data_IF_355536509217
#
_entry.id   IF_355536509217
#
_cell.length_a   1.000
_cell.length_b   1.000
_cell.length_c   1.000
_cell.angle_alpha   90.00
_cell.angle_beta   90.00
_cell.angle_gamma   90.00
#
_symmetry.space_group_name_H-M   'P 1'
#
loop_
_entity.id
_entity.type
_entity.pdbx_description
1 polymer ?
#
# COMPACT_ATOMS: atom_id res chain seq x y z
N UNK A 1 -5.52 4.36 14.00
CA UNK A 1 -4.29 4.10 14.96
C UNK A 1 -4.20 5.45 15.96
N UNK A 2 -4.28 6.42 16.01
CA UNK A 2 -4.34 7.26 16.96
C UNK A 2 -5.16 6.21 18.38
N UNK A 3 -6.46 6.17 18.04
CA UNK A 3 -6.76 5.95 19.03
C UNK A 3 -6.47 4.70 19.78
N UNK A 4 -4.94 4.25 19.58
CA UNK A 4 -4.10 2.98 19.78
C UNK A 4 -3.04 3.97 20.89
N UNK A 5 -3.00 4.76 20.64
CA UNK A 5 -1.60 5.78 20.82
C UNK A 5 -0.13 5.83 20.35
N UNK A 6 -0.86 5.61 19.15
CA UNK A 6 0.00 5.35 17.75
C UNK A 6 0.38 6.77 17.07
N UNK A 7 1.92 6.79 17.44
CA UNK A 7 2.55 8.24 16.55
C UNK A 7 2.52 8.18 14.83
N UNK A 8 1.89 8.96 14.23
CA UNK A 8 1.60 9.16 12.93
C UNK A 8 2.63 9.63 12.39
N UNK A 9 3.65 9.39 11.25
CA UNK A 9 4.30 9.67 10.74
C UNK A 9 3.72 9.51 8.80
N UNK A 10 3.96 10.69 8.26
CA UNK A 10 3.05 10.25 6.69
C UNK A 10 3.76 10.90 5.57
N UNK A 11 3.42 10.02 4.74
CA UNK A 11 4.43 10.62 3.21
C UNK A 11 3.44 10.67 2.15
N UNK A 12 3.12 12.02 1.47
CA UNK A 12 2.23 11.64 0.27
C UNK A 12 2.81 12.41 -0.69
N UNK A 13 1.84 12.98 -1.85
CA UNK A 13 2.88 13.75 -3.00
C UNK A 13 2.57 15.23 -2.41
N UNK A 14 1.93 15.97 -1.79
CA UNK A 14 1.36 17.12 -1.73
C UNK A 14 2.46 17.76 -0.09
N UNK A 15 2.87 16.50 0.55
CA UNK A 15 3.44 17.05 1.84
C UNK A 15 2.54 17.63 2.75
N UNK A 16 1.11 17.55 2.76
CA UNK A 16 0.45 18.38 3.39
C UNK A 16 -0.71 16.72 3.67
N UNK A 17 -1.70 17.65 4.70
CA UNK A 17 -2.76 16.77 4.99
C UNK A 17 -3.67 17.73 6.20
N UNK A 18 -4.86 17.43 6.55
CA UNK A 18 -6.26 17.61 6.98
C UNK A 18 -6.10 16.90 8.40
N UNK A 19 -5.32 15.62 8.22
CA UNK A 19 -5.26 14.58 9.46
C UNK A 19 -4.39 14.75 10.19
N UNK A 20 -4.46 15.17 11.28
CA UNK A 20 -3.51 15.43 12.61
C UNK A 20 -3.17 13.96 12.70
N UNK A 21 -1.68 14.49 12.54
CA UNK A 21 -0.22 13.86 12.56
C UNK A 21 1.24 14.28 13.08
N UNK A 22 2.20 13.45 13.84
CA UNK A 22 2.75 14.03 14.34
C UNK A 22 4.33 14.38 12.88
N UNK A 23 4.37 13.94 11.88
CA UNK A 23 5.05 14.08 10.33
C UNK A 23 3.93 13.80 9.29
N UNK A 24 4.50 14.90 8.69
CA UNK A 24 4.05 14.68 7.18
C UNK A 24 4.83 15.21 6.14
N UNK A 25 5.18 14.34 5.18
CA UNK A 25 6.28 14.89 4.36
C UNK A 25 5.86 14.87 2.60
N UNK A 26 7.43 14.76 1.74
CA UNK A 26 6.79 14.12 0.24
C UNK A 26 7.58 12.19 0.38
N UNK A 27 8.09 12.07 -0.73
CA UNK A 27 8.39 10.73 -0.99
C UNK A 27 10.47 11.21 -0.57
N UNK A 28 10.33 12.54 -0.94
CA UNK A 28 12.04 12.89 -0.51
C UNK A 28 12.38 12.58 0.86
N UNK A 29 11.08 12.86 1.66
CA UNK A 29 11.31 12.37 3.17
C UNK A 29 10.95 11.00 3.56
N UNK A 30 11.17 10.08 2.65
CA UNK A 30 10.74 8.88 2.60
C UNK A 30 11.65 7.95 3.82
N UNK A 31 13.07 8.18 3.29
CA UNK A 31 14.32 7.53 4.42
C UNK A 31 13.53 7.93 5.75
N UNK A 32 13.88 9.40 5.85
CA UNK A 32 13.43 9.83 7.51
C UNK A 32 11.90 9.13 7.80
N UNK A 33 11.39 8.57 7.25
CA UNK A 33 10.09 8.11 7.85
C UNK A 33 10.25 6.20 7.85
N UNK A 34 10.55 5.80 6.85
CA UNK A 34 11.57 3.73 6.69
C UNK A 34 12.31 3.76 8.49
N UNK A 35 13.11 4.67 8.84
CA UNK A 35 14.12 4.77 9.54
C UNK A 35 13.35 4.60 11.05
N UNK A 36 12.36 5.78 11.33
CA UNK A 36 11.52 5.79 12.63
C UNK A 36 10.66 5.06 12.69
N UNK A 37 10.34 3.99 11.73
CA UNK A 37 8.89 3.53 11.60
C UNK A 37 9.01 2.25 12.64
N UNK A 38 7.71 1.98 13.18
CA UNK A 38 7.86 0.58 13.74
C UNK A 38 7.11 -0.57 13.20
N UNK A 39 5.76 -0.02 12.78
CA UNK A 39 5.18 -0.24 11.49
C UNK A 39 4.81 1.04 10.71
N UNK A 40 5.15 -0.04 8.89
CA UNK A 40 4.94 0.81 7.54
C UNK A 40 3.47 0.44 6.79
N UNK A 41 2.64 1.10 6.78
CA UNK A 41 1.66 0.78 6.48
C UNK A 41 1.63 1.36 4.86
N UNK A 42 1.63 0.14 4.12
CA UNK A 42 1.44 1.02 2.42
C UNK A 42 0.24 0.99 1.83
N UNK A 43 -0.69 2.28 1.68
CA UNK A 43 -2.02 2.75 1.05
C UNK A 43 -1.98 3.68 0.26
N UNK A 44 -0.90 3.73 -0.59
CA UNK A 44 -0.68 4.22 -2.25
C UNK A 44 -1.14 3.51 -3.58
N UNK A 45 -1.41 4.64 -4.65
CA UNK A 45 -1.63 3.52 -5.68
C UNK A 45 -0.64 3.04 -6.51
N UNK A 46 -0.45 2.41 -7.15
CA UNK A 46 0.70 1.66 -8.49
C UNK A 46 0.50 2.40 -9.26
N UNK A 47 1.30 3.48 -9.57
CA UNK A 47 2.09 4.21 -10.47
C UNK A 47 3.43 3.83 -11.26
N UNK A 48 4.00 4.59 -12.25
CA UNK A 48 5.33 4.68 -12.57
C UNK A 48 6.24 4.94 -11.56
N UNK A 49 5.65 6.30 -10.68
CA UNK A 49 6.41 6.78 -9.80
C UNK A 49 6.67 5.90 -8.09
N UNK A 50 5.69 4.82 -7.67
CA UNK A 50 5.82 4.10 -6.86
C UNK A 50 5.57 2.56 -7.09
N UNK A 51 6.03 2.56 -8.24
CA UNK A 51 6.47 0.75 -8.31
C UNK A 51 7.56 0.64 -7.90
N UNK A 52 7.93 -0.55 -7.43
CA UNK A 52 9.54 -0.97 -6.57
C UNK A 52 9.65 0.17 -5.96
N UNK A 53 9.11 1.14 -5.09
CA UNK A 53 9.72 2.10 -4.15
C UNK A 53 10.32 1.85 -2.96
N UNK A 54 9.74 0.60 -2.48
CA UNK A 54 10.50 -0.03 -1.54
C UNK A 54 11.06 -1.47 -2.03
N UNK A 55 12.34 -1.05 -2.60
CA UNK A 55 13.40 -2.00 -2.49
C UNK A 55 14.63 -2.13 -1.58
N UNK A 56 15.48 -3.56 -1.70
CA UNK A 56 16.64 -3.41 -0.85
C UNK A 56 17.20 -2.34 0.11
N UNK A 57 17.62 -0.81 -1.00
CA UNK A 57 17.74 0.23 0.00
C UNK A 57 16.84 0.47 1.17
N UNK A 58 15.48 0.53 0.76
CA UNK A 58 13.95 1.03 1.77
C UNK A 58 14.13 0.39 2.95
N UNK A 59 14.10 -0.92 2.64
CA UNK A 59 13.73 -2.09 3.69
C UNK A 59 15.47 -2.15 4.62
N UNK A 60 16.19 -2.29 4.23
CA UNK A 60 17.54 -1.62 5.32
C UNK A 60 17.88 -0.90 6.00
N UNK A 61 16.90 0.37 5.45
CA UNK A 61 16.62 1.45 6.54
C UNK A 61 15.71 1.26 7.33
N UNK A 62 15.05 0.58 7.35
CA UNK A 62 13.57 -0.02 8.59
C UNK A 62 14.62 -0.55 9.62
N UNK A 63 13.58 -0.46 10.82
CA UNK A 63 14.16 -1.00 12.16
C UNK A 63 14.34 -2.71 11.76
N UNK A 64 15.30 -3.55 12.07
CA UNK A 64 14.98 -4.96 12.11
C UNK A 64 13.78 -5.30 12.81
N UNK A 65 13.14 -4.70 13.79
CA UNK A 65 11.68 -5.62 14.23
C UNK A 65 10.55 -4.64 13.65
N UNK A 66 10.85 -3.86 12.22
CA UNK A 66 9.79 -3.35 11.90
C UNK A 66 8.45 -4.35 11.48
N UNK A 67 7.46 -3.75 11.39
CA UNK A 67 6.61 -4.19 10.43
C UNK A 67 6.16 -3.86 9.79
N UNK A 68 6.06 -4.43 8.05
CA UNK A 68 5.48 -3.79 7.20
C UNK A 68 4.24 -4.16 6.50
N UNK A 69 3.58 -3.92 6.19
CA UNK A 69 1.99 -4.26 6.08
C UNK A 69 1.43 -3.70 4.39
N UNK A 70 1.16 -4.29 3.33
CA UNK A 70 1.01 -3.73 2.18
C UNK A 70 -0.36 -4.14 1.98
N UNK A 71 -1.23 -3.33 2.02
CA UNK A 71 -2.44 -3.45 1.82
C UNK A 71 -3.29 -2.41 0.38
N UNK A 72 -2.30 -2.12 -0.44
CA UNK A 72 -2.45 -1.29 -1.43
C UNK A 72 -2.49 -2.14 -2.74
N UNK A 73 -1.09 -2.20 -3.53
CA UNK A 73 -0.81 -3.22 -4.72
C UNK A 73 0.72 -3.51 -4.84
N UNK A 74 0.70 -4.81 -4.84
CA UNK A 74 2.35 -5.61 -4.48
C UNK A 74 3.06 -4.83 -4.99
N UNK A 75 3.35 -4.46 -6.34
CA UNK A 75 3.94 -3.89 -7.01
C UNK A 75 4.90 -2.78 -6.59
N UNK A 76 4.79 -1.91 -5.59
CA UNK A 76 5.13 -1.08 -4.81
C UNK A 76 6.20 -1.53 -3.95
N UNK A 77 6.95 -3.13 -3.96
CA UNK A 77 7.22 -3.64 -3.40
C UNK A 77 8.33 -4.50 -4.46
N UNK A 78 9.45 -4.60 -4.42
CA UNK A 78 10.11 -5.09 -5.17
C UNK A 78 10.06 -7.14 -3.97
N UNK A 79 9.71 -7.71 -4.87
CA UNK A 79 9.13 -9.32 -4.24
C UNK A 79 10.51 -9.83 -3.58
N UNK A 80 11.60 -9.55 -4.31
CA UNK A 80 12.74 -10.62 -4.37
C UNK A 80 13.14 -9.76 -2.79
N UNK A 81 13.30 -8.54 -3.35
CA UNK A 81 14.23 -7.40 -2.03
C UNK A 81 13.42 -7.96 -0.62
N UNK A 82 12.12 -8.11 -0.92
CA UNK A 82 11.36 -7.92 0.42
C UNK A 82 11.42 -9.93 0.93
N UNK A 83 11.36 -10.97 -0.12
CA UNK A 83 11.18 -12.53 0.21
C UNK A 83 13.02 -12.17 1.28
N UNK A 84 14.07 -11.36 0.53
CA UNK A 84 15.33 -11.80 1.10
C UNK A 84 15.56 -11.39 2.06
N UNK A 85 15.28 -10.03 2.42
CA UNK A 85 15.21 -9.16 3.68
C UNK A 85 14.34 -10.06 4.73
N UNK A 86 13.02 -10.43 4.75
CA UNK A 86 11.99 -11.20 5.67
C UNK A 86 13.35 -12.58 5.68
N UNK A 87 13.86 -13.34 5.09
CA UNK A 87 14.41 -14.53 5.20
C UNK A 87 15.67 -14.11 6.01
N UNK A 88 16.66 -13.30 5.97
CA UNK A 88 18.00 -12.83 6.74
C UNK A 88 17.35 -12.20 8.20
N UNK A 89 16.43 -11.72 8.44
CA UNK A 89 15.93 -10.70 9.15
C UNK A 89 14.73 -11.83 10.02
N UNK A 90 14.66 -12.35 10.81
CA UNK A 90 13.67 -12.74 11.49
C UNK A 90 12.52 -12.30 12.17
N UNK A 91 13.36 -11.50 12.94
CA UNK A 91 12.42 -10.39 13.89
C UNK A 91 11.67 -9.17 13.46
N UNK A 92 11.92 -8.87 11.87
CA UNK A 92 11.21 -7.94 10.71
C UNK A 92 9.88 -9.09 10.43
N UNK A 93 9.12 -8.39 10.50
CA UNK A 93 7.56 -9.09 9.62
C UNK A 93 6.51 -8.27 8.77
N UNK A 94 6.14 -9.42 8.10
CA UNK A 94 5.26 -8.56 6.92
C UNK A 94 3.96 -8.70 7.02
N UNK A 95 3.24 -8.08 6.75
CA UNK A 95 1.34 -8.43 6.12
C UNK A 95 1.16 -8.24 4.86
N UNK A 96 0.73 -9.09 4.39
CA UNK A 96 0.68 -8.76 2.67
C UNK A 96 -0.72 -9.21 2.40
N UNK A 97 -1.69 -8.03 1.49
CA UNK A 97 -3.20 -8.87 1.26
C UNK A 97 -2.88 -8.62 -0.19
N UNK A 98 -1.76 -8.08 -1.15
CA UNK A 98 -1.73 -7.60 -2.26
C UNK A 98 -0.65 -8.91 -2.82
N UNK A 99 -0.57 -9.16 -3.59
CA UNK A 99 0.23 -10.08 -4.35
C UNK A 99 0.52 -10.22 -5.50
N UNK A 100 1.81 -10.26 -6.37
CA UNK A 100 2.72 -9.68 -7.59
C UNK A 100 1.77 -11.16 -8.70
N UNK A 101 1.57 -11.72 -8.37
CA UNK A 101 0.77 -13.06 -9.06
C UNK A 101 -0.81 -13.08 -8.62
N UNK A 102 -1.42 -12.64 -8.79
CA UNK A 102 -3.51 -12.57 -8.69
C UNK A 102 -3.43 -13.31 -9.89
N UNK A 103 -4.14 -14.41 -9.47
CA UNK A 103 -4.82 -15.33 -10.91
C UNK A 103 -6.01 -14.33 -11.06
N UNK A 104 -6.36 -14.71 -12.46
CA UNK A 104 -7.99 -14.39 -12.84
C UNK A 104 -9.00 -15.68 -11.80
N UNK A 105 -9.95 -15.72 -11.59
CA UNK A 105 -11.16 -16.96 -11.16
C UNK A 105 -11.01 -17.84 -11.40
N UNK A 106 -10.36 -18.50 -10.94
CA UNK A 106 -10.48 -20.26 -11.19
C UNK A 106 -9.25 -21.02 -11.38
N UNK A 107 -7.83 -19.75 -11.48
CA UNK A 107 -6.40 -20.62 -11.91
C UNK A 107 -5.87 -20.61 -10.23
N UNK A 108 -4.90 -20.82 -10.44
CA UNK A 108 -4.04 -21.42 -9.01
C UNK A 108 -3.32 -20.03 -8.75
N UNK A 109 -3.12 -20.02 -7.70
CA UNK A 109 -2.21 -18.55 -6.69
C UNK A 109 -1.05 -19.16 -6.98
N UNK A 110 0.22 -18.18 -7.20
CA UNK A 110 1.28 -18.44 -7.02
C UNK A 110 2.27 -17.39 -6.36
N UNK A 111 3.33 -17.78 -6.04
CA UNK A 111 4.14 -16.68 -5.42
C UNK A 111 5.75 -16.93 -6.51
N UNK A 112 6.44 -16.01 -6.97
CA UNK A 112 7.72 -16.52 -7.37
C UNK A 112 8.99 -17.22 -6.10
N UNK A 113 8.52 -16.43 -4.77
CA UNK A 113 9.22 -16.81 -4.00
C UNK A 113 8.06 -17.77 -2.33
N UNK A 114 9.10 -18.47 -1.88
CA UNK A 114 8.05 -19.31 -0.97
C UNK A 114 7.61 -18.47 0.12
N UNK A 115 7.09 -17.22 -0.02
CA UNK A 115 6.92 -16.56 1.12
C UNK A 115 5.89 -16.86 2.14
N UNK A 116 5.22 -18.53 1.76
CA UNK A 116 4.23 -18.82 3.07
C UNK A 116 5.40 -19.98 3.50
N UNK A 117 6.48 -20.26 3.31
CA UNK A 117 7.31 -21.11 4.23
C UNK A 117 8.18 -20.03 5.81
N UNK A 118 7.83 -18.97 5.43
CA UNK A 118 8.76 -17.99 6.37
C UNK A 118 7.54 -17.39 7.31
N UNK A 119 8.11 -17.72 8.99
CA UNK A 119 7.43 -17.68 9.94
C UNK A 119 7.06 -16.18 9.95
N UNK A 120 7.75 -15.38 9.63
CA UNK A 120 7.14 -13.96 9.75
C UNK A 120 6.59 -13.30 8.56
N UNK A 121 5.37 -14.05 7.67
CA UNK A 121 4.85 -13.48 6.77
C UNK A 121 3.19 -13.69 7.54
N UNK A 122 2.56 -13.10 7.54
CA UNK A 122 1.11 -12.92 7.32
C UNK A 122 0.83 -12.49 5.87
N UNK A 123 -0.02 -13.77 5.57
CA UNK A 123 -0.42 -13.20 4.05
C UNK A 123 -2.20 -13.88 3.95
N UNK A 124 -2.80 -12.99 3.31
CA UNK A 124 -4.41 -12.46 3.09
C UNK A 124 -4.62 -12.45 1.37
N UNK A 125 -5.93 -13.13 1.33
CA UNK A 125 -6.42 -13.34 -0.41
C UNK A 125 -6.95 -12.32 -1.26
N UNK A 126 -5.88 -10.49 -0.69
CA UNK A 126 -6.27 -9.35 -1.26
C UNK A 126 -8.07 -9.08 -1.24
N UNK A 127 -8.33 -9.52 0.52
CA UNK A 127 -10.06 -8.89 1.17
C UNK A 127 -9.69 -7.93 1.75
N UNK A 128 -8.95 -7.55 2.22
CA UNK A 128 -8.94 -6.18 3.62
C UNK A 128 -9.52 -5.03 3.34
N UNK A 129 -10.08 -5.07 1.68
CA UNK A 129 -11.26 -3.90 1.42
C UNK A 129 -12.59 -4.28 1.62
N UNK A 130 -12.99 -6.14 1.69
CA UNK A 130 -14.25 -6.54 1.69
C UNK A 130 -14.68 -6.67 2.96
N UNK A 131 -15.83 -5.72 3.04
CA UNK A 131 -16.02 -5.09 4.05
C UNK A 131 -17.96 -5.09 3.84
N UNK A 132 -18.51 -5.38 4.63
CA UNK A 132 -20.16 -5.17 4.62
C UNK A 132 -20.62 -4.02 3.81
N UNK A 133 -21.56 -4.00 2.98
CA UNK A 133 -21.65 -2.66 2.62
C UNK A 133 -20.57 -1.76 1.75
N UNK A 134 -19.22 -2.12 1.69
CA UNK A 134 -18.69 -1.48 0.68
C UNK A 134 -19.13 -1.14 -0.05
N UNK A 135 -19.48 -2.44 -1.37
CA UNK A 135 -19.89 -2.37 -2.69
C UNK A 135 -20.96 -1.69 -2.99
N UNK A 136 -22.49 -1.41 -2.15
CA UNK A 136 -23.28 -0.92 -2.62
C UNK A 136 -22.68 0.76 -2.36
N UNK A 137 -21.71 0.91 -1.14
CA UNK A 137 -21.47 2.26 -1.11
C UNK A 137 -20.52 2.99 -2.69
N UNK A 138 -19.89 1.92 -2.77
CA UNK A 138 -18.75 2.25 -4.13
C UNK A 138 -19.88 2.37 -5.28
N UNK A 139 -20.62 1.60 -5.76
CA UNK A 139 -21.81 1.75 -6.58
C UNK A 139 -22.45 2.98 -6.45
N UNK A 140 -22.92 3.38 -5.42
CA UNK A 140 -23.61 4.88 -5.34
C UNK A 140 -22.81 6.07 -5.41
N UNK A 141 -21.76 5.87 -5.45
CA UNK A 141 -20.25 6.90 -5.47
C UNK A 141 -20.51 6.92 -7.43
N UNK A 142 -20.09 5.97 -7.71
CA UNK A 142 -20.32 5.63 -9.04
C UNK A 142 -21.34 6.43 -10.07
N UNK A 143 -22.49 5.88 -9.30
CA UNK A 143 -23.91 6.63 -10.01
C UNK A 143 -24.09 7.94 -9.57
N UNK A 144 -24.08 8.79 -8.42
CA UNK A 144 -23.36 9.69 -8.58
C UNK A 144 -22.85 10.17 -9.49
N UNK A 145 -21.56 9.78 -9.61
CA UNK A 145 -20.42 11.01 -10.57
C UNK A 145 -21.34 10.61 -11.99
N UNK A 146 -21.90 9.67 -12.62
CA UNK A 146 -22.47 9.81 -13.88
C UNK A 146 -23.76 10.30 -13.56
N UNK A 147 -24.45 10.69 -12.62
CA UNK A 147 -25.38 11.86 -12.57
C UNK A 147 -25.03 13.23 -12.49
N UNK A 148 -23.13 13.73 -12.42
CA UNK A 148 -22.84 14.80 -11.80
C UNK A 148 -22.71 15.08 -13.45
N UNK A 149 -21.81 14.10 -14.40
CA UNK A 149 -21.73 14.46 -15.59
C UNK A 149 -23.04 14.80 -16.41
N UNK A 150 -23.52 13.98 -16.58
CA UNK A 150 -25.05 14.33 -17.17
C UNK A 150 -26.02 15.93 -17.09
N UNK A 151 -24.88 16.04 -15.84
CA UNK A 151 -25.77 17.73 -15.10
C UNK A 151 -25.21 18.54 -15.52
N UNK A 152 -23.63 18.63 -16.12
CA UNK A 152 -22.83 19.21 -16.26
C UNK A 152 -21.86 19.68 -15.11
N UNK A 153 -22.12 19.03 -14.30
CA UNK A 153 -21.39 19.15 -12.77
C UNK A 153 -20.08 18.48 -12.85
N UNK A 154 -18.68 18.95 -12.22
CA UNK A 154 -17.34 18.20 -12.11
C UNK A 154 -18.17 17.01 -11.52
N UNK A 155 -17.45 15.95 -11.73
CA UNK A 155 -17.30 14.38 -11.13
C UNK A 155 -16.27 14.44 -9.65
N UNK A 156 -16.37 13.64 -8.77
CA UNK A 156 -15.45 13.74 -7.72
C UNK A 156 -14.53 12.68 -8.06
N UNK A 157 -13.13 12.87 -7.52
CA UNK A 157 -12.31 11.86 -7.47
C UNK A 157 -11.87 11.30 -9.05
N UNK A 158 -11.82 12.47 -9.46
CA UNK A 158 -10.98 12.76 -11.06
C UNK A 158 -9.70 11.82 -10.83
N UNK A 159 -9.32 10.77 -11.42
CA UNK A 159 -8.13 10.09 -11.92
C UNK A 159 -7.16 11.04 -12.95
N UNK A 160 -6.08 11.30 -12.52
CA UNK A 160 -5.56 12.44 -13.82
C UNK A 160 -4.96 11.41 -14.92
N UNK A 161 -4.52 11.57 -16.07
CA UNK A 161 -4.48 10.77 -17.01
C UNK A 161 -2.85 10.67 -16.62
N UNK A 162 -1.74 11.86 -16.46
CA UNK A 162 -0.47 11.77 -16.09
C UNK A 162 0.27 10.82 -15.15
N UNK A 163 -0.94 10.37 -14.12
CA UNK A 163 -0.44 9.41 -12.99
C UNK A 163 -0.30 7.97 -13.92
N UNK A 164 -0.79 7.85 -14.68
CA UNK A 164 -1.05 6.66 -15.28
C UNK A 164 -0.50 6.06 -16.68
N UNK A 165 -0.12 7.52 -17.34
CA UNK A 165 0.32 7.69 -18.88
C UNK A 165 1.59 7.01 -18.95
N UNK A 166 1.82 5.56 -19.71
CA UNK A 166 3.25 4.89 -19.60
C UNK A 166 2.50 3.44 -19.30
N UNK A 167 1.70 3.00 -19.21
CA UNK A 167 1.52 1.52 -19.43
C UNK A 167 1.73 0.97 -20.46
#
# INVERSE_FOLDING_TARGET
>A
MRAFGARIHAVNTSGHTTEEVEFIGTLADLDKVLAAADVLVLSLPLTRATRGIIGDRELVLMKLTAILVNVARAGIIDEGALYEHLRANPDFSAGIDTWWHEPPLGEDFRTDYPFFGLPNVLGSPHNSAIVAGSQAVAARHAAQNVRRYLRGDSPAGIVRREDYAGR
#
